data_IF_909128725334
#
_entry.id   IF_909128725334
#
_cell.length_a   1.000
_cell.length_b   1.000
_cell.length_c   1.000
_cell.angle_alpha   90.00
_cell.angle_beta   90.00
_cell.angle_gamma   90.00
#
_symmetry.space_group_name_H-M   'P 1'
#
loop_
_entity.id
_entity.type
_entity.pdbx_description
1 polymer ?
#
# COMPACT_ATOMS: atom_id res chain seq x y z
N UNK A 1 -23.93 23.05 9.35
CA UNK A 1 -23.19 22.60 9.71
C UNK A 1 -23.30 21.98 11.38
N UNK A 2 -24.04 22.29 12.48
CA UNK A 2 -23.85 21.12 12.95
C UNK A 2 -24.33 20.02 13.03
N UNK A 3 -25.33 19.44 12.43
CA UNK A 3 -25.70 17.98 11.78
C UNK A 3 -24.49 17.08 10.92
N UNK A 4 -24.56 18.00 10.50
CA UNK A 4 -23.12 16.96 9.53
C UNK A 4 -22.06 16.99 10.35
N UNK A 5 -21.47 17.81 11.15
CA UNK A 5 -20.71 17.24 11.62
C UNK A 5 -20.57 16.18 13.15
N UNK A 6 -22.07 16.24 13.44
CA UNK A 6 -22.49 15.45 14.71
C UNK A 6 -22.63 14.07 13.57
N UNK A 7 -23.22 13.79 12.54
CA UNK A 7 -23.62 12.71 12.16
C UNK A 7 -21.87 11.87 11.10
N UNK A 8 -20.85 13.01 10.65
CA UNK A 8 -19.68 12.19 10.91
C UNK A 8 -18.89 12.03 12.19
N UNK A 9 -18.80 12.60 13.14
CA UNK A 9 -18.39 11.81 14.53
C UNK A 9 -18.98 10.64 15.12
N UNK A 10 -20.59 10.75 14.59
CA UNK A 10 -21.04 9.53 14.84
C UNK A 10 -20.73 8.31 14.01
N UNK A 11 -20.76 8.41 12.87
CA UNK A 11 -19.97 7.13 11.68
C UNK A 11 -19.05 6.83 12.05
N UNK A 12 -18.08 8.13 12.33
CA UNK A 12 -16.50 8.09 13.18
C UNK A 12 -16.60 7.08 13.75
N UNK A 13 -17.08 7.26 15.26
CA UNK A 13 -16.89 6.62 16.55
C UNK A 13 -17.66 5.02 15.86
N UNK A 14 -18.84 4.70 15.22
CA UNK A 14 -19.18 3.46 15.03
C UNK A 14 -18.02 2.51 13.71
N UNK A 15 -17.53 3.60 13.25
CA UNK A 15 -16.41 2.68 12.19
C UNK A 15 -15.53 2.09 13.33
N UNK A 16 -14.79 3.07 14.72
CA UNK A 16 -14.30 2.88 15.84
C UNK A 16 -14.55 1.21 16.73
N UNK A 17 -15.99 1.55 16.75
CA UNK A 17 -16.43 0.06 17.84
C UNK A 17 -17.10 -0.44 16.79
N UNK A 18 -16.87 -1.19 15.67
CA UNK A 18 -17.35 -1.97 14.84
C UNK A 18 -16.55 -2.16 13.91
N UNK A 19 -15.32 -2.67 14.25
CA UNK A 19 -14.11 -2.81 13.39
C UNK A 19 -13.95 -3.42 11.62
N UNK A 20 -15.12 -4.40 12.35
CA UNK A 20 -15.39 -5.91 11.51
C UNK A 20 -16.14 -5.68 10.47
N UNK A 21 -17.19 -4.59 10.43
CA UNK A 21 -18.32 -3.71 9.30
C UNK A 21 -17.49 -2.46 9.23
N UNK A 22 -16.43 -1.62 9.25
CA UNK A 22 -15.90 -0.38 8.79
C UNK A 22 -16.28 0.13 7.04
N UNK A 23 -16.54 -0.80 6.34
CA UNK A 23 -16.94 -0.39 5.04
C UNK A 23 -18.30 -0.04 4.84
N UNK A 24 -19.13 -1.26 5.91
CA UNK A 24 -20.14 -1.14 5.48
C UNK A 24 -21.45 0.06 6.34
N UNK A 25 -20.46 0.60 7.78
CA UNK A 25 -21.18 1.89 8.23
C UNK A 25 -20.33 3.34 7.30
N UNK A 26 -19.26 3.15 6.69
CA UNK A 26 -18.92 4.26 5.79
C UNK A 26 -19.80 4.32 4.34
N UNK A 27 -20.04 2.89 4.01
CA UNK A 27 -21.56 2.89 3.59
C UNK A 27 -22.84 3.93 3.44
N UNK A 28 -23.05 3.21 4.75
CA UNK A 28 -24.57 3.78 5.58
C UNK A 28 -23.97 5.07 5.82
N UNK A 29 -23.04 5.71 6.29
CA UNK A 29 -22.56 7.17 6.54
C UNK A 29 -22.98 7.95 5.25
N UNK A 30 -21.83 7.16 4.02
CA UNK A 30 -22.05 8.06 2.42
C UNK A 30 -23.52 8.22 1.79
N UNK A 31 -25.03 6.84 2.46
CA UNK A 31 -25.95 6.71 1.83
C UNK A 31 -26.97 7.95 2.46
N UNK A 32 -26.42 8.19 3.89
CA UNK A 32 -27.48 8.72 5.15
C UNK A 32 -26.81 11.03 4.53
N UNK A 33 -25.59 10.77 4.20
CA UNK A 33 -25.52 12.65 3.28
C UNK A 33 -26.01 12.77 2.11
N UNK A 34 -26.20 11.42 1.32
CA UNK A 34 -27.16 11.44 0.02
C UNK A 34 -28.06 11.85 0.01
N UNK A 35 -29.03 11.39 1.00
CA UNK A 35 -30.10 11.19 1.22
C UNK A 35 -30.71 12.60 2.00
N UNK A 36 -30.10 13.23 2.66
CA UNK A 36 -29.85 14.29 3.34
C UNK A 36 -30.21 15.51 2.46
N UNK A 37 -28.82 15.53 1.07
CA UNK A 37 -28.21 16.22 0.31
C UNK A 37 -30.02 16.16 -0.76
N UNK A 38 -30.67 15.42 -0.92
CA UNK A 38 -32.01 15.18 -1.31
C UNK A 38 -33.45 15.48 -1.08
N UNK A 39 -33.15 15.39 0.52
CA UNK A 39 -34.21 16.56 1.32
C UNK A 39 -34.14 17.74 1.43
N UNK A 40 -32.88 18.08 0.44
CA UNK A 40 -32.59 20.00 0.77
C UNK A 40 -32.51 20.27 1.79
N UNK A 41 -31.60 19.64 3.13
CA UNK A 41 -30.99 19.54 4.16
C UNK A 41 -29.60 20.38 4.14
N UNK A 42 -28.91 19.61 3.01
CA UNK A 42 -27.72 20.50 2.44
C UNK A 42 -27.83 20.86 1.20
N UNK A 43 -26.80 21.60 0.18
CA UNK A 43 -26.75 21.70 -1.31
C UNK A 43 -25.41 20.96 -1.53
N UNK A 44 -25.74 20.13 -1.43
CA UNK A 44 -24.49 18.30 -1.98
C UNK A 44 -25.96 17.20 -2.74
N UNK A 45 -25.38 17.34 -3.96
CA UNK A 45 -26.03 16.71 -5.02
C UNK A 45 -25.21 15.07 -5.29
N UNK A 46 -25.65 14.07 -6.06
CA UNK A 46 -25.23 13.20 -7.01
C UNK A 46 -23.74 12.82 -7.47
N UNK A 47 -23.69 14.64 -8.46
CA UNK A 47 -22.73 14.80 -9.24
C UNK A 47 -21.51 15.33 -8.39
N UNK A 48 -21.79 15.98 -7.68
CA UNK A 48 -20.73 16.69 -5.97
C UNK A 48 -20.03 15.05 -5.69
N UNK A 49 -20.97 14.21 -5.55
CA UNK A 49 -20.49 12.65 -4.55
C UNK A 49 -19.54 12.38 -5.87
N UNK A 50 -19.98 12.08 -6.96
CA UNK A 50 -18.88 11.17 -8.02
C UNK A 50 -17.87 12.21 -8.33
N UNK A 51 -17.74 13.54 -8.39
CA UNK A 51 -16.58 14.35 -8.18
C UNK A 51 -15.53 14.55 -7.16
N UNK A 52 -16.34 13.71 -5.93
CA UNK A 52 -15.35 13.75 -4.72
C UNK A 52 -15.12 12.73 -4.80
N UNK A 53 -15.41 11.84 -5.51
CA UNK A 53 -14.61 10.09 -5.91
C UNK A 53 -13.25 10.12 -6.55
N UNK A 54 -11.72 10.46 -5.50
CA UNK A 54 -10.35 9.81 -6.71
C UNK A 54 -10.67 8.84 -7.30
N UNK A 55 -10.76 8.18 -8.38
CA UNK A 55 -10.78 7.03 -9.34
C UNK A 55 -9.36 7.33 -9.70
N UNK A 56 -8.15 7.79 -9.26
CA UNK A 56 -7.12 7.66 -9.68
C UNK A 56 -6.55 6.84 -8.54
N UNK A 57 -6.87 7.15 -7.27
CA UNK A 57 -6.28 6.85 -6.29
C UNK A 57 -6.64 5.18 -6.39
N UNK A 58 -8.18 4.99 -6.47
CA UNK A 58 -8.71 3.80 -6.52
C UNK A 58 -7.96 2.94 -7.07
N UNK A 59 -7.91 2.85 -8.57
CA UNK A 59 -7.47 2.40 -9.85
C UNK A 59 -6.06 2.19 -9.59
N UNK A 60 -5.36 3.24 -8.69
CA UNK A 60 -3.93 2.75 -8.09
C UNK A 60 -3.74 1.94 -7.14
N UNK A 61 -4.41 1.91 -5.78
CA UNK A 61 -4.48 0.71 -5.65
C UNK A 61 -4.97 -0.51 -5.69
N UNK A 62 -5.85 -0.68 -6.37
CA UNK A 62 -6.48 -1.74 -7.22
C UNK A 62 -5.51 -2.40 -7.93
N UNK A 63 -4.55 -1.82 -8.89
CA UNK A 63 -3.26 -2.04 -10.01
C UNK A 63 -2.11 -2.62 -8.87
N UNK A 64 -2.12 -1.50 -7.59
CA UNK A 64 -0.85 -2.25 -7.08
C UNK A 64 -1.21 -3.39 -6.06
N UNK A 65 -2.31 -3.35 -5.73
CA UNK A 65 -2.51 -4.84 -5.34
C UNK A 65 -2.68 -6.26 -5.92
N UNK A 66 -3.27 -5.75 -7.25
CA UNK A 66 -3.40 -7.45 -8.00
C UNK A 66 -1.59 -7.34 -8.69
N UNK A 67 -0.72 -6.27 -8.75
CA UNK A 67 0.77 -6.42 -9.18
C UNK A 67 1.54 -7.57 -8.40
N UNK A 68 1.60 -6.74 -7.10
CA UNK A 68 1.89 -7.62 -5.62
C UNK A 68 1.77 -8.86 -5.86
N UNK A 69 0.44 -9.18 -5.56
CA UNK A 69 -0.12 -10.34 -5.62
C UNK A 69 0.53 -11.13 -6.77
N UNK A 70 0.70 -11.20 -7.91
CA UNK A 70 1.80 -11.99 -8.97
C UNK A 70 2.99 -11.95 -8.65
N UNK A 71 3.45 -10.68 -7.92
CA UNK A 71 5.05 -10.57 -7.04
C UNK A 71 5.10 -11.94 -6.03
N UNK A 72 4.23 -12.01 -5.31
CA UNK A 72 4.04 -12.76 -4.47
C UNK A 72 4.00 -14.46 -5.04
N UNK A 73 3.06 -14.87 -5.83
CA UNK A 73 2.94 -15.85 -6.37
C UNK A 73 4.20 -16.02 -7.50
N UNK A 74 5.23 -15.39 -7.64
CA UNK A 74 6.15 -15.84 -8.52
C UNK A 74 7.04 -16.18 -7.37
N UNK A 75 7.08 -16.14 -5.76
CA UNK A 75 7.97 -16.46 -5.06
C UNK A 75 9.34 -15.41 -4.88
N UNK A 76 9.79 -14.97 -5.71
CA UNK A 76 10.61 -13.80 -5.69
C UNK A 76 11.36 -13.31 -4.22
N UNK A 77 10.02 -13.08 -3.66
CA UNK A 77 10.44 -12.07 -2.27
C UNK A 77 11.06 -13.12 -1.27
N UNK A 78 10.67 -14.70 -1.07
CA UNK A 78 11.04 -15.38 -0.01
C UNK A 78 12.75 -16.10 -0.58
N UNK A 79 12.72 -16.06 -2.11
CA UNK A 79 13.83 -16.18 -2.35
C UNK A 79 15.17 -15.17 -2.04
N UNK A 80 15.01 -13.65 -2.07
CA UNK A 80 15.74 -12.93 -2.02
C UNK A 80 15.94 -12.64 -0.25
N UNK A 81 15.03 -13.30 0.38
CA UNK A 81 14.89 -13.48 2.05
C UNK A 81 16.19 -14.06 2.05
N UNK A 82 15.85 -15.42 1.42
CA UNK A 82 16.90 -16.45 1.52
C UNK A 82 18.53 -16.32 1.20
N UNK A 83 18.09 -15.78 0.25
CA UNK A 83 19.87 -15.44 -0.61
C UNK A 83 20.49 -14.22 0.50
N UNK A 84 19.87 -13.51 1.04
CA UNK A 84 20.36 -12.09 1.44
C UNK A 84 20.69 -12.84 2.73
N UNK A 85 19.85 -13.49 3.37
CA UNK A 85 20.42 -14.37 5.12
C UNK A 85 21.62 -15.22 4.34
N UNK A 86 21.65 -15.94 3.44
CA UNK A 86 22.43 -16.98 3.27
C UNK A 86 24.10 -16.13 3.17
N UNK A 87 23.89 -15.42 3.24
CA UNK A 87 25.55 -13.95 2.99
C UNK A 87 25.88 -13.26 4.38
N UNK A 88 24.99 -13.70 5.43
CA UNK A 88 25.29 -12.70 6.99
C UNK A 88 25.84 -13.81 7.67
N UNK A 89 26.35 -13.34 8.53
CA UNK A 89 27.31 -14.08 9.74
C UNK A 89 26.62 -14.35 10.30
N UNK A 90 25.88 -14.06 11.42
CA UNK A 90 24.87 -14.25 12.55
C UNK A 90 23.78 -13.87 12.35
N UNK A 91 23.02 -14.49 13.52
CA UNK A 91 21.43 -14.37 13.55
C UNK A 91 21.11 -12.89 14.09
N UNK A 92 21.74 -11.65 14.91
CA UNK A 92 21.85 -10.47 14.91
C UNK A 92 21.49 -9.61 13.00
N UNK A 93 22.50 -10.42 12.61
CA UNK A 93 22.39 -9.30 11.22
C UNK A 93 21.61 -10.29 10.15
N UNK A 94 21.21 -11.34 10.19
CA UNK A 94 19.78 -12.40 9.39
C UNK A 94 18.53 -11.23 9.98
N UNK A 95 18.22 -11.10 11.57
CA UNK A 95 17.18 -10.65 11.74
C UNK A 95 16.86 -8.91 11.19
N UNK A 96 18.11 -8.24 11.03
CA UNK A 96 18.45 -6.89 11.12
C UNK A 96 18.60 -6.83 9.59
N UNK A 97 18.94 -7.50 8.63
CA UNK A 97 18.74 -7.62 7.13
C UNK A 97 17.57 -8.00 6.83
N UNK A 98 16.76 -9.67 7.36
CA UNK A 98 15.53 -9.80 7.22
C UNK A 98 14.34 -8.34 7.17
N UNK A 99 14.40 -7.31 8.24
CA UNK A 99 13.94 -6.46 8.74
C UNK A 99 13.95 -5.55 7.74
N UNK A 100 15.31 -5.03 7.41
CA UNK A 100 15.32 -4.30 6.37
C UNK A 100 14.97 -4.65 5.46
N UNK A 101 15.19 -6.04 4.23
CA UNK A 101 14.43 -6.14 3.32
C UNK A 101 12.93 -5.96 3.44
N UNK A 102 11.91 -7.04 4.50
CA UNK A 102 10.99 -6.47 4.80
C UNK A 102 10.54 -4.47 4.33
N UNK A 103 10.74 -4.05 5.00
CA UNK A 103 10.89 -2.56 5.13
C UNK A 103 10.83 -1.74 3.39
N UNK A 104 12.12 -2.83 2.84
CA UNK A 104 12.28 -2.14 1.41
C UNK A 104 10.89 -2.77 0.67
N UNK A 105 10.67 -3.84 0.55
CA UNK A 105 9.72 -4.23 -0.39
C UNK A 105 8.14 -3.34 0.23
N UNK A 106 7.94 -3.43 1.65
CA UNK A 106 7.19 -2.43 2.22
C UNK A 106 6.96 -0.84 1.69
N UNK A 107 7.83 -0.31 1.44
CA UNK A 107 7.83 0.65 0.76
C UNK A 107 7.24 0.60 -0.75
N UNK A 108 7.05 0.14 -1.21
CA UNK A 108 6.24 -0.59 -2.53
C UNK A 108 5.30 -1.24 -2.74
N UNK A 109 5.23 -2.01 -1.73
CA UNK A 109 4.05 -3.07 -1.59
C UNK A 109 3.66 -2.91 0.01
N UNK A 110 2.17 -3.33 0.03
CA UNK A 110 1.26 -3.19 1.11
C UNK A 110 1.88 -3.82 2.34
N UNK A 111 2.13 -3.43 3.61
CA UNK A 111 2.66 -3.60 4.92
C UNK A 111 2.16 -5.37 5.40
N UNK A 112 1.02 -5.39 5.13
CA UNK A 112 0.05 -6.82 5.58
C UNK A 112 0.71 -7.74 4.36
N UNK A 113 0.96 -7.47 3.23
CA UNK A 113 1.22 -8.43 2.38
C UNK A 113 2.51 -8.60 2.52
N UNK A 114 3.44 -7.99 3.08
CA UNK A 114 4.90 -8.16 3.05
C UNK A 114 5.33 -8.82 4.35
N UNK A 115 4.77 -8.58 5.44
CA UNK A 115 4.70 -9.33 6.19
C UNK A 115 4.45 -10.81 6.46
N UNK A 116 2.92 -11.03 5.85
CA UNK A 116 2.83 -12.45 5.41
C UNK A 116 3.77 -13.15 4.08
N UNK A 117 4.57 -12.44 3.51
CA UNK A 117 5.57 -12.92 2.35
C UNK A 117 7.16 -13.29 3.72
N UNK A 118 7.59 -12.37 4.20
CA UNK A 118 8.53 -12.50 4.63
C UNK A 118 8.38 -13.23 6.28
N UNK A 119 7.69 -12.84 7.04
CA UNK A 119 7.82 -13.67 8.03
C UNK A 119 7.69 -15.13 8.17
N UNK A 120 7.55 -15.73 7.54
CA UNK A 120 7.46 -17.78 7.16
C UNK A 120 9.56 -18.07 7.11
N UNK A 121 9.60 -16.85 6.37
CA UNK A 121 11.51 -17.00 6.29
C UNK A 121 11.80 -16.36 8.04
N UNK A 122 11.63 -15.82 9.11
CA UNK A 122 11.78 -15.32 10.09
C UNK A 122 11.55 -16.23 10.86
N UNK A 123 10.20 -16.87 10.76
CA UNK A 123 9.63 -17.86 11.57
C UNK A 123 10.85 -19.18 11.55
N UNK A 124 11.18 -19.43 10.41
CA UNK A 124 11.88 -21.41 9.58
C UNK A 124 13.47 -20.89 10.48
N UNK A 125 14.38 -19.51 10.39
CA UNK A 125 15.01 -19.19 11.25
C UNK A 125 14.90 -19.24 12.51
N UNK A 126 13.60 -18.52 13.17
CA UNK A 126 14.06 -19.01 14.82
C UNK A 126 13.90 -20.11 15.16
N UNK A 127 12.97 -20.70 14.65
CA UNK A 127 12.72 -22.44 14.52
C UNK A 127 14.24 -23.00 14.70
N UNK A 128 14.61 -23.23 13.52
CA UNK A 128 16.10 -23.67 13.16
C UNK A 128 17.38 -23.30 14.11
N UNK A 129 16.87 -21.95 15.12
CA UNK A 129 17.99 -21.65 15.80
C UNK A 129 17.40 -21.68 17.22
N UNK A 130 16.22 -22.22 17.67
CA UNK A 130 15.91 -22.59 19.07
C UNK A 130 15.39 -21.02 19.39
N UNK A 131 15.36 -19.91 18.68
CA UNK A 131 14.70 -18.97 18.91
C UNK A 131 13.41 -18.17 19.37
N UNK A 132 13.04 -17.16 20.24
CA UNK A 132 11.47 -17.15 20.11
C UNK A 132 11.50 -16.61 19.16
N UNK A 133 10.47 -16.63 17.45
CA UNK A 133 9.86 -16.40 16.81
C UNK A 133 9.33 -14.46 16.88
N UNK A 134 9.19 -14.77 18.51
CA UNK A 134 8.10 -13.32 18.85
C UNK A 134 9.10 -11.96 18.80
N UNK A 135 10.03 -11.78 18.78
CA UNK A 135 10.84 -10.79 18.61
C UNK A 135 10.77 -10.19 17.41
N UNK A 136 11.57 -11.55 16.43
CA UNK A 136 11.90 -11.18 14.98
C UNK A 136 10.29 -11.09 13.71
N UNK A 137 9.58 -11.43 14.46
CA UNK A 137 8.04 -11.26 13.70
C UNK A 137 8.01 -9.60 13.96
N UNK A 138 8.12 -9.45 15.37
CA UNK A 138 7.67 -7.99 15.70
C UNK A 138 8.61 -6.99 14.85
N UNK A 139 10.01 -7.44 14.80
CA UNK A 139 11.01 -6.71 13.54
C UNK A 139 10.68 -6.31 12.39
N UNK A 140 10.35 -7.55 11.82
CA UNK A 140 9.78 -7.41 10.41
C UNK A 140 8.60 -6.66 10.23
N UNK A 141 7.57 -6.56 11.14
CA UNK A 141 6.73 -5.79 11.17
C UNK A 141 6.49 -4.82 10.92
N UNK A 142 7.34 -4.06 11.96
CA UNK A 142 7.73 -2.84 12.76
C UNK A 142 8.74 -2.29 11.47
N UNK A 143 9.29 -2.90 10.67
CA UNK A 143 9.80 -2.07 10.00
C UNK A 143 9.26 -2.30 8.67
N UNK A 144 8.25 -3.05 8.32
CA UNK A 144 7.42 -2.68 7.09
C UNK A 144 6.67 -1.88 7.36
N UNK A 145 5.88 -1.66 8.64
CA UNK A 145 4.80 -0.30 9.13
C UNK A 145 5.67 0.81 8.62
N UNK A 146 7.29 1.12 9.15
CA UNK A 146 7.25 2.11 9.20
C UNK A 146 7.80 2.42 7.47
N UNK A 147 8.45 1.66 6.60
CA UNK A 147 8.84 2.04 5.56
C UNK A 147 7.86 1.83 4.55
N UNK A 148 6.61 1.55 4.59
CA UNK A 148 5.62 1.56 3.96
C UNK A 148 4.93 2.94 3.92
N UNK A 149 5.14 3.67 4.67
CA UNK A 149 5.18 5.22 4.91
C UNK A 149 5.94 6.16 3.85
N UNK A 150 7.22 5.25 3.21
CA UNK A 150 8.18 6.12 2.68
C UNK A 150 7.68 6.22 0.98
N UNK A 151 7.24 5.45 0.34
CA UNK A 151 6.64 5.87 -1.38
C UNK A 151 4.68 6.05 -0.82
N UNK A 152 4.41 6.76 -2.09
CA UNK A 152 3.42 7.19 -2.88
C UNK A 152 2.15 5.50 -2.62
N UNK A 153 3.25 4.95 -2.97
CA UNK A 153 2.27 3.48 -3.37
C UNK A 153 2.24 2.04 -2.39
N UNK A 154 3.21 2.54 -1.05
CA UNK A 154 3.54 1.45 -0.16
C UNK A 154 2.52 1.15 0.65
N UNK A 155 1.81 2.38 1.41
CA UNK A 155 0.45 2.20 1.80
C UNK A 155 -0.83 2.77 1.94
N UNK A 156 -1.70 2.50 2.10
CA UNK A 156 -3.24 3.41 1.79
C UNK A 156 -3.05 4.51 2.22
N UNK A 157 -2.19 4.92 3.65
CA UNK A 157 -2.44 5.97 4.38
C UNK A 157 -1.35 7.13 3.43
N UNK A 158 -0.24 6.87 2.44
CA UNK A 158 0.60 7.58 1.50
C UNK A 158 0.03 7.83 0.26
N UNK A 159 -0.85 6.84 0.09
CA UNK A 159 -2.01 7.09 -0.91
C UNK A 159 -2.75 7.99 -1.14
N UNK A 160 -3.73 8.32 0.25
CA UNK A 160 -4.81 9.32 0.91
C UNK A 160 -4.05 10.36 0.60
N UNK A 161 -2.62 10.28 1.86
CA UNK A 161 -1.92 11.94 1.63
C UNK A 161 -1.62 12.10 0.28
N UNK A 162 -1.23 11.11 -0.49
CA UNK A 162 -1.23 11.67 -2.04
C UNK A 162 -1.81 12.61 -2.48
N UNK A 163 -3.35 11.78 -3.08
CA UNK A 163 -4.69 12.15 -3.48
C UNK A 163 -4.99 13.58 -2.52
N UNK A 164 -4.88 13.52 -1.60
CA UNK A 164 -5.51 14.77 -0.55
C UNK A 164 -4.77 15.79 -1.50
N UNK A 165 -3.32 15.78 -0.79
CA UNK A 165 -2.55 17.12 -1.22
C UNK A 165 -2.03 17.15 -2.54
N UNK A 166 -2.47 16.68 -3.44
CA UNK A 166 -1.90 16.80 -4.99
C UNK A 166 -0.73 16.39 -5.05
N UNK A 167 0.05 15.49 -4.59
CA UNK A 167 1.20 14.85 -4.60
C UNK A 167 1.64 13.97 -5.59
N UNK A 168 2.65 13.78 -6.67
CA UNK A 168 3.05 12.95 -7.09
C UNK A 168 3.82 11.93 -6.11
N UNK A 169 4.14 10.61 -6.67
CA UNK A 169 4.91 9.45 -6.92
C UNK A 169 6.82 10.70 -6.08
N UNK A 170 7.45 11.26 -6.90
CA UNK A 170 8.28 12.05 -6.65
C UNK A 170 8.03 12.85 -5.68
N UNK A 171 6.83 13.41 -5.16
CA UNK A 171 6.58 14.81 -4.03
C UNK A 171 7.41 14.05 -2.89
N UNK A 172 7.23 12.59 -2.78
CA UNK A 172 7.18 11.70 -2.03
C UNK A 172 8.64 12.00 -1.40
N UNK A 173 10.03 12.21 -2.34
CA UNK A 173 11.59 12.01 -2.11
C UNK A 173 11.67 13.99 -2.22
N UNK A 174 11.29 14.62 -2.91
CA UNK A 174 11.62 15.80 -3.14
C UNK A 174 10.27 16.68 -3.28
N UNK A 175 10.00 17.59 -2.73
CA UNK A 175 8.55 18.46 -2.82
C UNK A 175 8.86 19.72 -2.56
N UNK A 176 8.54 20.89 -3.73
CA UNK A 176 9.15 21.97 -3.29
C UNK A 176 10.25 22.91 -2.99
N UNK A 177 11.46 21.67 -3.59
CA UNK A 177 12.76 21.93 -3.23
C UNK A 177 13.11 21.73 -1.81
N UNK A 178 12.73 20.62 -1.18
CA UNK A 178 12.90 20.45 0.00
C UNK A 178 12.86 19.07 0.45
N UNK A 179 13.59 18.41 0.90
CA UNK A 179 13.61 16.84 1.17
C UNK A 179 11.97 16.59 1.67
N UNK A 180 11.29 15.13 0.72
CA UNK A 180 9.98 14.52 1.36
C UNK A 180 10.16 13.66 2.20
N UNK A 181 9.04 12.72 2.49
CA UNK A 181 8.91 11.89 3.06
C UNK A 181 9.56 10.91 3.87
N UNK A 182 9.94 10.36 2.71
CA UNK A 182 10.95 9.28 2.30
C UNK A 182 12.07 9.58 3.10
N UNK A 183 13.04 10.64 2.97
CA UNK A 183 14.29 11.00 3.91
C UNK A 183 13.56 11.04 5.20
N UNK A 184 12.74 11.29 6.32
CA UNK A 184 12.57 11.09 7.24
C UNK A 184 12.00 9.85 7.76
N UNK A 185 11.15 9.04 6.68
CA UNK A 185 11.36 7.30 6.64
C UNK A 185 12.43 6.95 7.30
N UNK A 186 13.32 7.04 6.17
CA UNK A 186 14.63 6.12 5.82
C UNK A 186 15.64 6.59 7.63
N UNK A 187 15.37 7.80 8.09
CA UNK A 187 16.20 8.10 9.02
C UNK A 187 15.79 7.18 10.27
N UNK A 188 14.38 7.27 10.08
CA UNK A 188 13.48 6.10 11.19
C UNK A 188 14.16 4.39 11.15
N UNK A 189 13.89 4.08 9.70
CA UNK A 189 14.62 3.06 9.65
C UNK A 189 16.16 2.37 9.88
N UNK A 190 16.89 3.77 9.57
CA UNK A 190 18.07 3.77 10.29
C UNK A 190 18.08 3.27 11.88
N UNK A 191 17.28 4.85 12.51
CA UNK A 191 17.18 4.56 13.58
C UNK A 191 16.75 3.19 14.40
N UNK A 192 15.43 2.30 13.48
CA UNK A 192 15.02 1.25 14.00
C UNK A 192 16.21 0.27 14.02
N UNK A 193 16.97 0.00 12.86
CA UNK A 193 18.03 -0.84 12.70
C UNK A 193 19.12 -0.88 13.80
N UNK A 194 19.53 0.24 14.23
CA UNK A 194 20.10 0.56 15.53
C UNK A 194 19.73 -0.35 16.95
N UNK A 195 18.91 -0.13 16.80
CA UNK A 195 17.85 -0.96 18.29
C UNK A 195 17.44 -1.70 18.14
N UNK A 196 17.55 -2.50 16.75
CA UNK A 196 17.65 -4.35 16.10
C UNK A 196 18.74 -4.93 16.74
N UNK A 197 19.87 -3.65 16.00
CA UNK A 197 21.14 -3.98 16.89
C UNK A 197 21.67 -4.48 18.02
N UNK A 198 21.17 -3.53 18.76
CA UNK A 198 20.74 -3.85 20.25
C UNK A 198 19.98 -4.49 20.80
N UNK A 199 18.84 -4.60 20.54
CA UNK A 199 18.31 -5.80 20.79
C UNK A 199 18.63 -7.17 20.67
N UNK A 200 19.12 -7.71 19.67
CA UNK A 200 19.74 -9.01 18.83
C UNK A 200 21.53 -8.80 19.61
N UNK A 201 22.41 -8.14 20.48
CA UNK A 201 23.23 -8.05 20.70
C UNK A 201 24.17 -9.88 21.08
N UNK A 202 23.19 -10.01 21.83
CA UNK A 202 23.88 -11.13 22.48
C UNK A 202 23.72 -12.46 21.72
N UNK A 203 22.71 -12.57 20.25
CA UNK A 203 22.43 -13.28 19.60
C UNK A 203 23.68 -13.56 18.28
N UNK A 204 24.83 -14.47 18.77
CA UNK A 204 25.79 -14.33 17.99
C UNK A 204 26.06 -15.82 17.42
N UNK A 205 24.83 -16.62 17.23
CA UNK A 205 24.81 -18.06 16.67
C UNK A 205 25.49 -17.74 15.06
N UNK A 206 25.84 -18.57 14.45
CA UNK A 206 26.19 -18.67 13.15
C UNK A 206 24.54 -18.77 12.52
N UNK A 207 24.38 -18.94 11.63
CA UNK A 207 23.52 -18.63 10.71
C UNK A 207 23.76 -19.21 8.93
N UNK A 208 23.16 -20.40 8.80
CA UNK A 208 23.55 -21.36 7.62
C UNK A 208 21.79 -21.44 6.98
N UNK A 209 21.86 -20.86 6.03
CA UNK A 209 20.78 -21.12 5.26
C UNK A 209 20.76 -21.31 4.04
N UNK A 210 20.16 -22.33 3.55
CA UNK A 210 20.47 -22.97 2.00
C UNK A 210 19.17 -22.57 1.47
N UNK A 211 19.64 -21.84 0.19
CA UNK A 211 18.36 -21.48 -0.86
C UNK A 211 17.65 -22.44 -1.04
N UNK A 212 16.81 -22.70 -1.42
CA UNK A 212 15.27 -23.51 -1.37
C UNK A 212 14.53 -23.09 -2.36
N UNK A 213 14.17 -21.65 -2.15
CA UNK A 213 12.98 -21.35 -2.95
C UNK A 213 13.40 -21.08 -4.27
N UNK A 214 12.44 -21.98 -5.37
CA UNK A 214 12.83 -21.70 -6.76
C UNK A 214 11.40 -20.32 -7.33
N UNK A 215 12.31 -19.42 -7.81
CA UNK A 215 11.53 -18.98 -8.62
C UNK A 215 10.38 -19.08 -9.72
N UNK A 216 9.54 -19.12 -9.81
CA UNK A 216 8.24 -19.52 -11.28
C UNK A 216 8.52 -18.92 -11.91
N UNK A 217 8.61 -17.03 -11.92
CA UNK A 217 8.26 -16.54 -12.31
C UNK A 217 9.08 -14.88 -12.62
N UNK A 218 9.85 -14.74 -12.95
CA UNK A 218 10.81 -13.50 -13.07
C UNK A 218 9.95 -11.88 -13.37
N UNK A 219 8.61 -12.10 -14.02
CA UNK A 219 8.17 -11.33 -15.35
C UNK A 219 7.57 -10.43 -14.04
N UNK A 220 6.31 -11.13 -12.87
CA UNK A 220 6.05 -9.89 -11.79
C UNK A 220 6.85 -9.09 -11.38
N UNK A 221 8.44 -9.63 -11.01
CA UNK A 221 9.38 -8.68 -10.43
C UNK A 221 9.57 -7.58 -11.33
N UNK A 222 9.84 -7.78 -12.60
CA UNK A 222 9.87 -6.90 -13.59
C UNK A 222 8.55 -5.86 -13.96
N UNK A 223 7.66 -6.56 -13.58
CA UNK A 223 6.70 -5.65 -14.04
C UNK A 223 6.03 -4.45 -12.60
N UNK A 224 6.64 -5.28 -11.29
CA UNK A 224 6.82 -4.23 -10.28
C UNK A 224 7.53 -3.05 -10.14
N UNK A 225 8.81 -3.38 -10.72
CA UNK A 225 9.56 -2.20 -10.77
C UNK A 225 9.51 -1.64 -12.04
N UNK A 226 8.63 -1.86 -13.36
CA UNK A 226 8.36 -1.02 -14.04
C UNK A 226 7.50 -0.27 -13.46
N UNK A 227 6.32 -0.52 -13.32
CA UNK A 227 5.31 0.24 -12.32
C UNK A 227 5.85 1.60 -11.89
N UNK A 228 6.91 0.96 -10.64
CA UNK A 228 7.63 1.86 -10.14
C UNK A 228 8.27 2.92 -11.11
N UNK A 229 8.67 2.34 -12.06
CA UNK A 229 9.64 3.37 -12.55
C UNK A 229 8.73 4.27 -13.85
N UNK A 230 7.47 3.58 -14.20
CA UNK A 230 7.18 4.72 -14.93
C UNK A 230 6.13 5.15 -14.00
N UNK A 231 5.70 5.59 -12.68
CA UNK A 231 5.63 6.32 -11.32
C UNK A 231 6.32 7.69 -11.60
N UNK A 232 7.44 7.05 -11.48
CA UNK A 232 8.50 8.27 -11.60
C UNK A 232 8.75 9.12 -12.65
N UNK A 233 8.32 8.18 -13.99
CA UNK A 233 8.12 8.52 -15.10
C UNK A 233 7.34 9.61 -15.31
N UNK A 234 5.72 9.94 -15.11
CA UNK A 234 4.93 10.26 -15.36
C UNK A 234 4.92 11.24 -14.29
N UNK A 235 5.50 11.40 -13.11
CA UNK A 235 5.43 12.65 -11.95
C UNK A 235 6.11 13.64 -13.06
N UNK A 236 7.08 13.45 -14.03
CA UNK A 236 7.82 14.51 -14.69
C UNK A 236 6.99 15.06 -16.07
N UNK A 237 5.64 14.53 -16.28
CA UNK A 237 4.97 14.97 -17.17
C UNK A 237 4.39 16.11 -16.74
N UNK A 238 4.47 17.06 -18.17
CA UNK A 238 3.94 18.47 -17.97
C UNK A 238 2.37 18.31 -17.81
N UNK A 239 1.18 18.70 -17.25
CA UNK A 239 0.32 18.82 -16.93
C UNK A 239 -0.59 19.50 -18.33
N UNK A 240 -1.27 19.02 -19.52
CA UNK A 240 -2.29 19.45 -20.60
C UNK A 240 -3.14 20.30 -20.44
N UNK A 241 -3.15 21.11 -21.00
CA UNK A 241 -4.30 22.22 -21.31
C UNK A 241 -5.60 22.06 -21.15
N UNK A 242 -6.25 20.58 -20.73
CA UNK A 242 -8.13 20.91 -20.93
C UNK A 242 -8.17 19.25 -22.04
N UNK A 243 -8.98 18.75 -21.93
CA UNK A 243 -9.99 18.28 -23.14
C UNK A 243 -9.56 16.34 -22.57
N UNK A 244 -9.90 15.75 -23.20
CA UNK A 244 -9.51 14.08 -22.74
C UNK A 244 -7.79 13.64 -22.53
N UNK A 245 -7.13 14.79 -23.00
CA UNK A 245 -5.89 14.22 -22.58
C UNK A 245 -5.68 15.06 -21.23
N UNK A 246 -5.94 15.97 -20.56
CA UNK A 246 -6.58 16.31 -19.02
C UNK A 246 -6.82 15.22 -18.16
N UNK A 247 -7.69 14.95 -18.88
CA UNK A 247 -8.48 13.40 -17.94
C UNK A 247 -6.99 12.21 -17.76
N UNK A 248 -6.73 12.02 -19.30
CA UNK A 248 -5.65 10.98 -19.25
C UNK A 248 -4.64 11.27 -18.09
N UNK A 249 -4.28 12.52 -18.00
CA UNK A 249 -3.20 13.16 -17.05
C UNK A 249 -3.52 12.91 -15.73
N UNK A 250 -4.48 13.42 -15.32
CA UNK A 250 -5.50 12.89 -14.03
C UNK A 250 -5.62 11.23 -13.11
N UNK A 251 -5.52 10.87 -14.49
CA UNK A 251 -5.87 9.16 -13.99
C UNK A 251 -4.12 8.53 -14.06
N UNK A 252 -3.16 9.03 -14.78
CA UNK A 252 -2.08 8.79 -15.07
C UNK A 252 -1.54 7.71 -14.60
N UNK A 253 -1.13 7.87 -12.64
CA UNK A 253 -1.00 6.37 -12.41
C UNK A 253 -1.51 5.60 -11.83
N UNK A 254 -3.20 5.98 -11.87
CA UNK A 254 -3.87 4.86 -11.83
C UNK A 254 -3.55 3.90 -12.80
N UNK A 255 -4.09 4.30 -14.05
CA UNK A 255 -4.00 3.71 -14.97
C UNK A 255 -2.55 3.03 -15.64
N UNK A 256 -1.29 3.55 -15.17
CA UNK A 256 -0.23 3.01 -14.97
C UNK A 256 -0.34 1.24 -14.41
N UNK A 257 -0.87 1.61 -13.02
CA UNK A 257 -1.04 0.51 -12.07
C UNK A 257 -1.41 -0.68 -12.48
N UNK A 258 -2.98 -0.25 -12.76
CA UNK A 258 -4.03 -0.90 -13.35
C UNK A 258 -3.55 -1.69 -14.51
N UNK A 259 -3.10 -0.82 -15.90
CA UNK A 259 -2.66 -1.47 -17.17
C UNK A 259 -1.36 -2.28 -16.88
N UNK A 260 -0.29 -2.42 -15.83
CA UNK A 260 0.29 -3.09 -15.86
C UNK A 260 -0.01 -4.17 -15.02
N UNK A 261 -1.06 -4.55 -13.68
CA UNK A 261 -1.54 -5.48 -13.46
C UNK A 261 -2.21 -6.53 -14.30
N UNK A 262 -3.38 -5.77 -15.36
CA UNK A 262 -3.95 -6.82 -16.14
C UNK A 262 -3.46 -7.28 -17.46
N UNK A 263 -1.84 -6.29 -17.26
CA UNK A 263 -1.16 -7.42 -18.65
C UNK A 263 -0.63 -8.08 -17.68
N UNK A 264 -0.05 -8.30 -16.47
CA UNK A 264 0.70 -9.26 -15.56
C UNK A 264 -0.11 -10.50 -15.68
N UNK A 265 -1.89 -10.23 -15.54
CA UNK A 265 -2.92 -11.53 -15.38
C UNK A 265 -3.09 -11.89 -16.47
N UNK A 266 -2.95 -11.22 -17.53
CA UNK A 266 -3.25 -11.75 -18.75
C UNK A 266 -2.33 -12.59 -19.65
N UNK A 267 -1.22 -12.58 -19.16
CA UNK A 267 -0.21 -12.92 -19.52
C UNK A 267 -0.09 -14.47 -18.54
N UNK A 268 0.07 -14.32 -17.21
CA UNK A 268 -0.46 -16.00 -16.35
C UNK A 268 -1.22 -16.22 -16.79
N UNK A 269 -2.26 -16.18 -17.55
CA UNK A 269 -3.57 -16.54 -18.25
C UNK A 269 -3.40 -17.40 -19.34
N UNK A 270 -2.51 -16.47 -20.47
CA UNK A 270 -2.22 -16.94 -21.40
C UNK A 270 -0.81 -18.22 -20.95
N UNK A 271 -0.07 -18.13 -20.23
CA UNK A 271 0.99 -18.97 -19.69
C UNK A 271 0.38 -20.42 -19.46
N UNK A 272 -0.70 -20.16 -18.42
CA UNK A 272 -1.31 -21.43 -18.01
C UNK A 272 -2.64 -21.52 -18.63
N UNK A 273 -3.14 -21.11 -19.44
CA UNK A 273 -4.04 -21.40 -20.53
C UNK A 273 -5.05 -21.51 -19.81
N UNK A 274 -5.64 -21.10 -19.17
CA UNK A 274 -6.33 -20.78 -17.93
C UNK A 274 -7.05 -19.39 -16.99
N UNK A 275 -8.62 -18.97 -17.06
CA UNK A 275 -8.55 -17.69 -16.31
C UNK A 275 -8.28 -17.71 -15.26
N UNK A 276 -7.94 -18.49 -14.71
CA UNK A 276 -7.44 -18.82 -12.68
C UNK A 276 -6.52 -17.57 -12.32
N UNK A 277 -5.55 -17.04 -12.49
CA UNK A 277 -4.81 -16.39 -12.30
C UNK A 277 -5.65 -15.02 -12.78
N UNK A 278 -6.60 -14.42 -13.30
CA UNK A 278 -7.10 -13.07 -13.14
C UNK A 278 -8.22 -13.56 -12.43
N UNK A 279 -8.81 -14.52 -12.37
CA UNK A 279 -9.87 -14.72 -11.16
C UNK A 279 -8.65 -14.65 -9.69
N UNK A 280 -8.08 -15.20 -9.19
CA UNK A 280 -7.24 -15.47 -8.35
C UNK A 280 -6.43 -13.47 -8.06
N UNK A 281 -6.18 -12.67 -9.27
CA UNK A 281 -5.81 -11.31 -9.14
C UNK A 281 -6.75 -10.40 -8.37
N UNK A 282 -7.89 -10.91 -9.18
CA UNK A 282 -9.04 -10.29 -8.26
C UNK A 282 -9.83 -10.32 -7.76
N UNK A 283 -9.63 -11.55 -6.73
CA UNK A 283 -9.88 -12.25 -5.69
C UNK A 283 -8.91 -11.17 -4.43
N UNK A 284 -7.48 -11.60 -4.51
CA UNK A 284 -6.55 -10.87 -3.75
C UNK A 284 -6.90 -9.47 -3.76
N UNK A 285 -7.34 -8.46 -4.51
CA UNK A 285 -7.70 -6.87 -4.26
C UNK A 285 -8.76 -7.00 -2.92
N UNK A 286 -8.05 -6.16 -1.75
CA UNK A 286 -8.90 -5.76 -0.37
C UNK A 286 -10.11 -4.77 -0.81
N UNK A 287 -11.20 -5.78 -1.16
CA UNK A 287 -12.49 -4.61 -1.29
C UNK A 287 -13.05 -3.90 -0.64
N UNK A 288 -12.53 -4.17 1.01
CA UNK A 288 -13.30 -3.93 2.26
C UNK A 288 -12.46 -2.62 2.22
N UNK A 289 -10.88 -2.27 1.85
CA UNK A 289 -10.26 -1.45 1.92
C UNK A 289 -10.80 -0.15 0.91
N UNK A 290 -10.77 -1.21 -0.32
CA UNK A 290 -11.12 -0.18 -1.62
C UNK A 290 -12.84 0.52 -1.22
N UNK A 291 -13.71 -0.43 -1.09
CA UNK A 291 -15.05 0.24 -0.66
C UNK A 291 -15.06 1.50 0.75
N UNK A 292 -14.17 1.03 1.52
CA UNK A 292 -13.80 2.22 2.88
C UNK A 292 -13.53 3.54 2.23
N UNK A 293 -12.77 3.44 1.36
CA UNK A 293 -11.73 4.64 0.64
C UNK A 293 -13.15 5.22 -0.21
N UNK A 294 -13.54 4.05 -0.91
CA UNK A 294 -14.46 5.08 -2.33
C UNK A 294 -15.54 5.78 -1.49
N UNK A 295 -15.92 5.34 0.00
CA UNK A 295 -16.50 6.28 0.92
C UNK A 295 -16.21 6.90 1.92
N UNK A 296 -15.14 7.03 2.15
CA UNK A 296 -14.43 8.09 2.91
C UNK A 296 -13.79 9.14 2.24
N UNK A 297 -13.77 9.56 1.06
CA UNK A 297 -13.58 10.29 0.21
C UNK A 297 -14.68 11.26 -0.47
N UNK A 298 -15.88 10.27 -0.78
CA UNK A 298 -16.91 11.13 -0.59
C UNK A 298 -17.47 11.75 0.62
N UNK A 299 -16.94 11.11 2.03
CA UNK A 299 -18.03 12.10 3.23
C UNK A 299 -16.96 13.13 3.58
N UNK A 300 -15.84 12.94 3.45
CA UNK A 300 -14.76 13.88 3.66
C UNK A 300 -14.90 15.42 2.89
N UNK A 301 -15.60 15.40 1.90
CA UNK A 301 -15.47 16.13 0.84
C UNK A 301 -16.85 16.76 0.72
N UNK A 302 -18.12 15.77 1.27
CA UNK A 302 -19.73 16.35 1.80
C UNK A 302 -19.17 17.25 3.10
N UNK A 303 -18.46 16.76 4.20
CA UNK A 303 -18.41 17.47 5.04
C UNK A 303 -16.95 18.96 5.19
N UNK A 304 -16.94 18.72 4.23
CA UNK A 304 -15.57 19.75 3.53
C UNK A 304 -16.90 21.06 2.86
N UNK A 305 -17.29 20.78 1.83
CA UNK A 305 -18.33 21.66 1.39
C UNK A 305 -19.39 22.18 2.68
N UNK A 306 -20.11 21.55 3.00
CA UNK A 306 -21.05 22.27 4.05
C UNK A 306 -20.24 23.26 5.65
N UNK A 307 -18.97 23.08 5.36
CA UNK A 307 -17.87 24.07 6.37
C UNK A 307 -17.87 25.29 5.46
N UNK A 308 -17.61 25.35 4.18
CA UNK A 308 -17.46 26.38 3.30
C UNK A 308 -18.24 27.45 2.99
N UNK A 309 -20.15 27.26 2.91
CA UNK A 309 -21.29 27.83 3.05
C UNK A 309 -21.23 28.93 4.11
N UNK A 310 -20.45 29.77 4.54
CA UNK A 310 -20.63 31.12 5.04
C UNK A 310 -19.30 31.94 5.25
#
# INVERSE_FOLDING_TARGET
MTLALSLFVLFYILMLAVQQYRPWVALGGAGAFLLLGKLGVYDFTLADAARAIDFNVLLMMAGMMGTVFLFIQSKMPARLAEELIAHVPDVRWAVSVLALLAGFISAFVDNVATVLMVAPVGLAIARRLKLSPVPVLIAIAVSSNLQGAATLVGDTTSILLGGFAGMNFFDFFWMEGRPGIFWSVELGALASLGVLFWLFRDQRQPVHVTVETEVEDDVPTALLLLTVGLLIAASFLPEPSGGVLHLLYTLRSGLVCMGLCLFGAARACWRSRSLKPLAETFRALDYDTLLLLFCLLYTSDAADDSLRVD
#
